data_IF_647080122281
#
_entry.id   IF_647080122281
#
_cell.length_a   1.000
_cell.length_b   1.000
_cell.length_c   1.000
_cell.angle_alpha   90.00
_cell.angle_beta   90.00
_cell.angle_gamma   90.00
#
_symmetry.space_group_name_H-M   'P 1'
#
loop_
_entity.id
_entity.type
_entity.pdbx_description
1 polymer ?
#
# COMPACT_ATOMS: atom_id res chain seq x y z
N UNK A 1 -0.27 11.24 -6.17
CA UNK A 1 -1.66 10.77 -6.57
C UNK A 1 -1.21 9.72 -7.94
N UNK A 2 -0.92 8.40 -7.92
CA UNK A 2 -1.17 7.32 -8.46
C UNK A 2 -2.70 7.48 -9.46
N UNK A 3 -2.99 8.08 -10.95
CA UNK A 3 -4.27 7.29 -11.20
C UNK A 3 -3.67 6.24 -11.43
N UNK A 4 -3.98 5.14 -11.37
CA UNK A 4 -4.17 4.08 -11.90
C UNK A 4 -5.22 4.17 -13.00
N UNK A 5 -5.24 4.51 -13.88
CA UNK A 5 -6.12 4.38 -14.87
C UNK A 5 -5.83 2.77 -15.66
N UNK A 6 -6.10 1.44 -14.76
CA UNK A 6 -6.34 0.62 -15.61
C UNK A 6 -7.42 -0.33 -14.82
N UNK A 7 -8.40 0.10 -15.80
CA UNK A 7 -9.35 -0.74 -15.88
C UNK A 7 -9.18 -2.48 -15.42
N UNK A 8 -8.79 -2.91 -14.35
CA UNK A 8 -8.67 -3.92 -13.22
C UNK A 8 -10.20 -4.64 -13.45
N UNK A 9 -10.37 -5.55 -14.49
CA UNK A 9 -11.99 -5.88 -14.71
C UNK A 9 -11.81 -7.05 -13.74
N UNK A 10 -13.03 -6.72 -12.81
CA UNK A 10 -13.18 -7.70 -11.26
C UNK A 10 -14.21 -7.90 -11.40
N UNK A 11 -15.15 -8.02 -12.73
CA UNK A 11 -16.22 -8.09 -12.52
C UNK A 11 -16.48 -9.48 -12.35
N UNK A 12 -16.13 -9.93 -12.39
CA UNK A 12 -16.45 -11.74 -12.40
C UNK A 12 -16.17 -12.42 -10.72
N UNK A 13 -15.17 -11.39 -10.25
CA UNK A 13 -14.65 -11.88 -9.08
C UNK A 13 -15.16 -11.18 -7.54
N UNK A 14 -15.62 -11.66 -6.66
CA UNK A 14 -16.04 -10.88 -5.36
C UNK A 14 -15.21 -10.82 -4.32
N UNK A 15 -14.90 -9.87 -4.16
CA UNK A 15 -14.31 -9.04 -3.28
C UNK A 15 -14.50 -8.52 -1.68
N UNK A 16 -13.48 -8.77 -0.84
CA UNK A 16 -13.96 -8.02 0.59
C UNK A 16 -12.47 -7.30 0.37
N UNK A 17 -12.53 -6.17 0.63
CA UNK A 17 -11.45 -4.95 0.72
C UNK A 17 -11.67 -4.10 1.89
N UNK A 18 -10.72 -4.36 2.79
CA UNK A 18 -10.44 -3.66 3.83
C UNK A 18 -9.51 -2.15 3.57
N UNK A 19 -10.06 -1.33 3.80
CA UNK A 19 -9.21 0.30 3.43
C UNK A 19 -9.76 1.62 4.47
N UNK A 20 -8.35 1.73 4.73
CA UNK A 20 -8.63 3.08 6.01
C UNK A 20 -9.21 3.99 4.85
N UNK A 21 -8.95 4.21 3.79
CA UNK A 21 -8.59 5.51 2.24
C UNK A 21 -9.64 6.01 2.06
N UNK A 22 -9.91 7.19 2.30
CA UNK A 22 -11.21 7.36 1.96
C UNK A 22 -11.87 7.33 0.21
N UNK A 23 -10.61 7.64 -0.24
CA UNK A 23 -10.50 7.44 -1.86
C UNK A 23 -10.96 6.21 -2.34
N UNK A 24 -10.01 5.13 -1.76
CA UNK A 24 -10.33 3.59 -1.86
C UNK A 24 -12.33 3.47 -1.44
N UNK A 25 -12.29 3.63 -0.41
CA UNK A 25 -13.50 3.71 -0.05
C UNK A 25 -14.26 4.18 -0.99
N UNK A 26 -14.33 5.61 -1.76
CA UNK A 26 -15.56 6.31 -2.14
C UNK A 26 -15.79 4.95 -4.32
N UNK A 27 -14.13 4.56 -4.24
CA UNK A 27 -14.48 3.97 -5.50
C UNK A 27 -14.71 2.37 -5.87
N UNK A 28 -14.99 2.07 -4.51
CA UNK A 28 -14.87 0.80 -4.50
C UNK A 28 -16.58 0.30 -3.61
N UNK A 29 -17.18 1.88 -2.89
CA UNK A 29 -18.68 1.31 -2.61
C UNK A 29 -19.70 1.30 -4.03
N UNK A 30 -19.31 1.36 -4.88
CA UNK A 30 -19.84 1.87 -6.13
C UNK A 30 -19.55 0.36 -6.76
N UNK A 31 -18.89 -0.51 -6.86
CA UNK A 31 -18.80 -1.99 -6.95
C UNK A 31 -19.70 -3.06 -6.78
N UNK A 32 -20.26 -3.34 -7.49
CA UNK A 32 -21.46 -4.45 -7.29
C UNK A 32 -20.93 -5.96 -6.17
N UNK A 33 -19.62 -6.22 -6.82
CA UNK A 33 -19.04 -7.63 -6.58
C UNK A 33 -18.31 -7.02 -5.94
N UNK A 34 -18.17 -6.08 -4.91
CA UNK A 34 -17.07 -5.64 -3.60
C UNK A 34 -17.91 -5.21 -2.56
N UNK A 35 -17.53 -5.84 -1.25
CA UNK A 35 -17.75 -5.77 -0.41
C UNK A 35 -17.07 -4.74 0.58
N UNK A 36 -16.85 -3.85 0.85
CA UNK A 36 -16.19 -2.95 1.53
C UNK A 36 -16.04 -2.44 3.13
N UNK A 37 -15.23 -3.38 4.00
CA UNK A 37 -14.96 -2.70 5.22
C UNK A 37 -14.21 -1.50 5.30
N UNK A 38 -14.30 -0.45 6.44
CA UNK A 38 -14.07 1.04 6.24
C UNK A 38 -13.75 0.59 7.85
N UNK A 39 -11.76 0.30 8.09
CA UNK A 39 -11.64 0.75 9.17
C UNK A 39 -12.10 2.21 10.21
N UNK A 40 -12.77 3.38 9.33
CA UNK A 40 -13.22 4.61 10.12
C UNK A 40 -12.00 4.91 10.98
N UNK A 41 -13.06 6.23 12.08
CA UNK A 41 -12.44 7.28 12.91
C UNK A 41 -12.14 8.33 12.80
N UNK A 42 -11.13 9.26 12.67
CA UNK A 42 -10.59 10.33 12.74
C UNK A 42 -9.99 10.52 10.96
N UNK A 43 -10.76 11.25 10.31
CA UNK A 43 -10.57 11.77 8.79
C UNK A 43 -9.37 12.41 8.68
N UNK A 44 -8.41 12.44 8.32
CA UNK A 44 -7.10 13.45 7.81
C UNK A 44 -7.57 13.40 6.90
N UNK A 45 -7.63 14.83 6.59
CA UNK A 45 -7.99 15.89 5.47
C UNK A 45 -6.90 15.89 4.13
N UNK A 46 -5.73 15.84 4.66
CA UNK A 46 -4.32 15.86 3.93
C UNK A 46 -4.27 14.76 3.09
N UNK A 47 -4.13 13.95 3.89
CA UNK A 47 -3.87 12.35 3.27
C UNK A 47 -5.11 11.25 3.08
N UNK A 48 -6.24 11.80 3.27
CA UNK A 48 -7.21 11.42 3.22
C UNK A 48 -7.67 9.84 3.55
N UNK A 49 -7.41 9.75 5.00
CA UNK A 49 -7.00 8.55 5.46
C UNK A 49 -7.93 8.42 6.80
N UNK A 50 -8.38 7.75 7.00
CA UNK A 50 -9.44 7.55 8.59
C UNK A 50 -7.84 6.90 9.60
N UNK A 51 -8.47 7.27 10.70
CA UNK A 51 -6.87 6.63 11.79
C UNK A 51 -8.48 6.63 13.25
N UNK A 52 -8.10 5.42 13.73
CA UNK A 52 -8.43 5.19 15.09
C UNK A 52 -7.86 4.03 15.83
N UNK A 53 -7.78 3.87 16.84
CA UNK A 53 -7.29 2.80 18.02
C UNK A 53 -8.29 1.12 17.45
N UNK A 54 -9.13 1.71 17.44
CA UNK A 54 -10.56 0.63 16.82
C UNK A 54 -10.55 0.15 15.07
N UNK A 55 -9.80 1.11 14.38
CA UNK A 55 -9.65 0.83 12.92
C UNK A 55 -8.16 -0.21 12.80
N UNK A 56 -6.98 0.20 13.78
CA UNK A 56 -5.88 -0.46 13.83
C UNK A 56 -5.96 -2.01 14.94
N UNK A 57 -7.14 -1.95 15.51
CA UNK A 57 -7.65 -3.28 15.94
C UNK A 57 -8.57 -4.13 15.16
N UNK A 58 -9.01 -3.60 14.37
CA UNK A 58 -9.88 -4.24 13.02
C UNK A 58 -8.80 -4.89 12.20
N UNK A 59 -7.59 -4.17 11.88
CA UNK A 59 -6.85 -4.64 10.94
C UNK A 59 -6.25 -5.72 11.46
N UNK A 60 -5.91 -5.69 12.72
CA UNK A 60 -4.87 -6.77 13.70
C UNK A 60 -5.54 -7.89 14.04
N UNK A 61 -6.96 -8.22 13.76
CA UNK A 61 -7.50 -9.02 13.56
C UNK A 61 -8.34 -9.92 12.82
N UNK A 62 -8.28 -8.75 11.19
CA UNK A 62 -8.70 -9.35 9.99
C UNK A 62 -7.30 -10.38 9.01
N UNK A 63 -7.84 -11.20 8.53
CA UNK A 63 -6.97 -12.48 7.73
C UNK A 63 -7.07 -11.59 6.27
N UNK A 64 -5.53 -11.16 5.73
CA UNK A 64 -5.63 -10.56 4.72
C UNK A 64 -4.81 -11.32 3.67
N UNK A 65 -5.40 -11.37 2.63
CA UNK A 65 -4.30 -12.03 1.79
C UNK A 65 -3.62 -11.61 0.93
N UNK A 66 -3.77 -10.11 0.41
CA UNK A 66 -2.97 -9.23 0.13
C UNK A 66 -2.98 -7.72 0.47
N UNK A 67 -1.94 -7.56 0.65
CA UNK A 67 -1.99 -6.10 1.01
C UNK A 67 -1.54 -5.26 -0.21
N UNK A 68 -2.16 -3.95 -0.53
CA UNK A 68 -1.47 -2.81 -1.07
C UNK A 68 -1.25 -2.32 -0.82
N UNK A 69 0.14 -1.54 -0.77
CA UNK A 69 0.11 -0.47 0.60
C UNK A 69 1.43 0.54 -0.47
N UNK A 70 1.04 2.01 -0.28
CA UNK A 70 1.93 2.73 -0.65
C UNK A 70 3.37 3.28 -0.40
N UNK A 71 4.04 3.91 -0.73
CA UNK A 71 5.52 4.40 -0.04
C UNK A 71 4.86 6.23 -0.49
N UNK A 72 6.00 6.71 0.07
CA UNK A 72 5.94 8.18 0.22
C UNK A 72 7.29 8.15 -0.70
N UNK A 73 8.24 7.49 -0.13
CA UNK A 73 9.63 7.20 -0.24
C UNK A 73 10.37 5.79 0.16
N UNK A 74 11.31 5.42 -0.36
CA UNK A 74 11.96 4.48 -0.93
C UNK A 74 13.50 5.05 -0.86
N UNK A 75 14.39 4.37 0.62
CA UNK A 75 15.65 5.34 0.40
C UNK A 75 16.39 3.96 -0.04
N UNK A 76 17.70 4.87 -0.20
CA UNK A 76 18.99 4.20 -0.97
C UNK A 76 19.73 3.26 0.33
N UNK A 77 18.93 3.11 1.23
CA UNK A 77 19.05 1.99 2.39
C UNK A 77 17.95 0.64 2.50
N UNK A 78 17.42 0.52 1.57
CA UNK A 78 15.76 0.60 1.63
C UNK A 78 14.82 0.54 2.16
N UNK A 79 14.79 1.81 3.72
CA UNK A 79 13.79 1.48 4.48
C UNK A 79 12.63 2.40 3.43
N UNK A 80 11.42 1.73 3.67
CA UNK A 80 10.23 2.46 2.69
C UNK A 80 9.53 3.25 4.18
N UNK A 81 9.31 4.56 3.06
CA UNK A 81 8.72 5.37 4.42
C UNK A 81 7.62 6.19 3.87
N UNK A 82 6.83 6.52 4.90
CA UNK A 82 5.96 7.79 4.55
C UNK A 82 6.17 9.33 4.97
N UNK A 83 4.91 9.95 4.61
CA UNK A 83 5.23 11.72 5.51
C UNK A 83 4.59 11.76 7.23
N UNK A 84 3.52 10.88 7.39
CA UNK A 84 2.85 10.89 8.77
C UNK A 84 3.06 9.99 9.30
N UNK A 85 2.97 10.12 10.88
CA UNK A 85 3.86 9.31 11.87
C UNK A 85 2.47 8.16 11.87
N UNK A 86 0.98 8.82 11.41
CA UNK A 86 -0.78 8.19 11.87
C UNK A 86 -0.24 7.07 10.81
N UNK A 87 0.17 7.13 9.43
CA UNK A 87 0.30 6.45 8.03
C UNK A 87 0.66 4.66 8.65
N UNK A 88 1.84 5.16 9.32
CA UNK A 88 3.12 3.59 9.75
C UNK A 88 2.15 2.81 10.82
N UNK A 89 1.32 3.06 11.58
CA UNK A 89 0.44 2.21 12.56
C UNK A 89 -0.39 1.05 11.58
N UNK A 90 -1.32 1.92 10.88
CA UNK A 90 -2.19 1.22 9.67
C UNK A 90 -0.93 0.50 8.85
N UNK A 91 -0.18 0.84 8.05
CA UNK A 91 0.75 0.20 7.51
C UNK A 91 1.39 -1.36 8.27
N UNK A 92 1.79 -0.77 9.30
CA UNK A 92 2.68 -2.00 9.96
C UNK A 92 1.55 -2.96 10.26
N UNK A 93 0.59 -2.70 10.38
CA UNK A 93 -0.77 -3.70 10.50
C UNK A 93 -1.29 -4.39 9.81
N UNK A 94 -1.11 -4.25 8.97
CA UNK A 94 -1.73 -4.61 7.32
C UNK A 94 -0.61 -5.37 7.19
N UNK A 95 0.95 -5.18 6.94
CA UNK A 95 1.97 -5.79 6.75
C UNK A 95 1.93 -7.20 7.09
N UNK A 96 1.70 -6.88 9.08
CA UNK A 96 1.84 -8.14 10.18
C UNK A 96 1.02 -9.60 9.67
N UNK A 97 -0.10 -8.64 8.84
CA UNK A 97 -1.69 -9.40 9.07
C UNK A 97 -1.37 -9.94 7.80
N UNK A 98 -1.41 -9.64 6.45
CA UNK A 98 -1.45 -10.17 5.09
C UNK A 98 -0.66 -11.05 4.86
N UNK A 99 -0.73 -12.21 3.69
CA UNK A 99 0.14 -12.71 4.02
C UNK A 99 0.96 -12.80 2.74
N UNK A 100 0.76 -11.83 1.74
CA UNK A 100 1.55 -11.10 0.61
C UNK A 100 1.36 -9.71 0.96
N UNK A 101 2.33 -8.69 0.88
CA UNK A 101 2.96 -7.23 0.95
C UNK A 101 3.22 -6.87 -0.60
N UNK A 102 2.22 -5.99 -0.74
CA UNK A 102 2.58 -5.34 -2.41
C UNK A 102 2.92 -3.85 -2.30
N UNK A 103 3.84 -3.56 -2.86
CA UNK A 103 4.10 -2.27 -2.86
C UNK A 103 3.78 -1.47 -4.05
N UNK A 104 3.36 -0.23 -3.74
CA UNK A 104 3.43 0.59 -5.02
C UNK A 104 3.59 1.57 -4.98
N UNK A 105 4.79 1.96 -5.79
CA UNK A 105 5.63 3.33 -6.06
C UNK A 105 5.96 3.43 -7.13
N UNK A 106 5.47 4.85 -7.74
CA UNK A 106 5.94 4.77 -9.18
C UNK A 106 8.08 5.43 -8.94
N UNK A 107 8.83 5.25 -10.08
CA UNK A 107 9.83 5.40 -9.96
C UNK A 107 10.25 6.94 -9.65
N UNK A 108 9.45 7.95 -9.12
CA UNK A 108 10.12 9.08 -8.61
C UNK A 108 10.11 8.74 -7.01
N UNK A 109 9.52 7.55 -6.22
CA UNK A 109 9.24 7.43 -5.25
C UNK A 109 10.66 6.95 -4.34
N UNK A 110 11.86 6.11 -5.37
CA UNK A 110 13.07 5.89 -5.67
C UNK A 110 14.03 6.13 -5.18
N UNK A 111 14.95 6.32 -4.29
CA UNK A 111 15.96 7.47 -3.74
C UNK A 111 15.44 8.18 -3.33
N UNK A 112 14.24 8.51 -2.92
CA UNK A 112 13.70 9.40 -1.41
C UNK A 112 13.44 8.90 -0.50
N UNK A 113 13.63 9.83 0.84
CA UNK A 113 13.45 9.52 2.74
C UNK A 113 12.78 10.12 2.69
N UNK A 114 11.79 9.93 3.57
CA UNK A 114 10.85 10.54 4.27
C UNK A 114 10.43 10.39 6.06
N UNK A 115 10.15 11.21 6.92
CA UNK A 115 10.22 11.26 8.21
C UNK A 115 10.10 9.57 9.07
N UNK A 116 9.17 9.42 8.42
CA UNK A 116 8.72 7.84 9.51
C UNK A 116 9.17 6.64 8.20
N UNK A 117 9.64 5.90 8.88
CA UNK A 117 9.60 4.46 8.13
C UNK A 117 8.73 3.82 9.11
N UNK A 118 8.37 3.02 8.07
CA UNK A 118 7.68 1.87 8.68
C UNK A 118 8.08 0.44 8.16
N UNK A 119 9.08 0.41 7.10
CA UNK A 119 8.92 -1.08 6.97
C UNK A 119 10.41 -0.79 5.51
N UNK A 120 11.20 -2.47 5.44
CA UNK A 120 12.39 -2.59 4.92
C UNK A 120 11.73 -3.10 3.39
N UNK A 121 12.22 -2.65 2.51
CA UNK A 121 12.14 -3.41 1.19
C UNK A 121 12.36 -4.77 1.12
N UNK A 122 13.15 -5.84 1.54
CA UNK A 122 12.87 -6.77 1.73
C UNK A 122 11.42 -7.34 2.62
N UNK A 123 10.49 -6.46 2.93
CA UNK A 123 9.30 -7.20 3.71
C UNK A 123 7.95 -7.18 3.00
N UNK A 124 8.53 -6.85 1.49
CA UNK A 124 7.51 -7.06 0.71
C UNK A 124 7.98 -7.99 -0.80
N UNK A 125 6.28 -8.78 -0.88
CA UNK A 125 6.64 -9.88 -1.63
C UNK A 125 6.94 -9.20 -3.28
N UNK A 126 5.76 -8.27 -3.49
CA UNK A 126 4.98 -8.03 -5.22
C UNK A 126 6.06 -6.36 -5.01
N UNK A 127 6.56 -5.39 -5.76
CA UNK A 127 6.46 -4.37 -6.13
C UNK A 127 5.94 -3.99 -7.45
N UNK A 128 4.97 -3.19 -7.48
CA UNK A 128 4.54 -2.18 -8.76
C UNK A 128 4.89 -1.15 -9.12
N UNK A 129 5.52 -0.80 -10.18
CA UNK A 129 5.93 0.62 -10.38
C UNK A 129 6.23 1.19 -12.30
N UNK A 130 5.87 2.12 -12.07
CA UNK A 130 5.78 2.59 -13.95
C UNK A 130 7.74 1.97 -14.74
N UNK A 131 7.45 2.23 -16.03
CA UNK A 131 8.91 1.82 -16.65
C UNK A 131 10.20 2.50 -16.42
N UNK A 132 9.93 3.95 -15.51
CA UNK A 132 10.88 4.69 -15.85
C UNK A 132 11.86 4.48 -14.47
N UNK A 133 11.41 3.05 -14.07
CA UNK A 133 12.84 2.67 -12.63
C UNK A 133 14.02 2.05 -13.12
N UNK A 134 14.73 2.76 -12.49
CA UNK A 134 16.01 2.97 -13.08
C UNK A 134 16.98 1.34 -13.22
N UNK A 135 17.95 0.89 -13.70
CA UNK A 135 18.52 -0.60 -13.60
C UNK A 135 19.13 -0.58 -12.50
N UNK A 136 19.97 0.15 -11.81
CA UNK A 136 19.91 0.01 -10.44
C UNK A 136 19.08 -0.67 -9.35
N UNK A 137 17.83 0.49 -9.57
CA UNK A 137 16.83 -0.39 -8.88
C UNK A 137 16.54 -1.43 -8.65
N UNK A 138 16.23 -2.07 -10.02
CA UNK A 138 16.22 -3.32 -10.64
C UNK A 138 17.07 -4.16 -10.49
N UNK A 139 17.93 -4.16 -10.17
CA UNK A 139 19.18 -4.86 -9.35
C UNK A 139 18.68 -5.35 -7.78
N UNK A 140 18.58 -4.13 -7.48
CA UNK A 140 18.04 -4.12 -5.75
C UNK A 140 17.06 -4.83 -5.35
N UNK A 141 16.13 -4.60 -6.20
CA UNK A 141 14.75 -5.63 -6.19
C UNK A 141 15.07 -7.15 -6.76
N UNK A 142 15.67 -7.60 -7.48
CA UNK A 142 16.15 -8.73 -7.71
C UNK A 142 16.86 -9.22 -6.63
N UNK A 143 18.01 -8.59 -6.01
CA UNK A 143 18.68 -8.80 -4.69
C UNK A 143 17.90 -9.54 -3.87
N UNK A 144 16.83 -8.92 -3.70
CA UNK A 144 16.05 -9.07 -2.45
C UNK A 144 15.02 -10.01 -2.83
N UNK A 145 15.01 -10.71 -3.88
CA UNK A 145 13.94 -11.77 -4.08
C UNK A 145 12.14 -11.10 -4.26
N UNK A 146 12.11 -9.88 -4.66
CA UNK A 146 11.00 -9.35 -5.21
C UNK A 146 10.69 -9.12 -6.20
N UNK A 147 9.52 -9.87 -6.64
CA UNK A 147 9.09 -10.08 -8.24
C UNK A 147 8.32 -8.64 -8.18
N UNK A 148 8.89 -7.85 -9.08
CA UNK A 148 8.80 -6.64 -9.77
C UNK A 148 7.58 -6.46 -10.90
N UNK A 149 6.58 -5.88 -10.88
CA UNK A 149 6.01 -5.60 -12.46
C UNK A 149 6.06 -4.48 -12.68
N UNK A 150 6.06 -3.84 -13.63
CA UNK A 150 6.05 -2.65 -14.86
C UNK A 150 5.20 -2.41 -15.38
N UNK A 151 3.80 -1.04 -15.32
CA UNK A 151 3.11 -0.95 -15.91
C UNK A 151 3.01 0.61 -16.77
#
# INVERSE_FOLDING_TARGET
MLGCKGDIDITDMHLTVLTYSMNTLRQLSERPNCDVICCGGYLYPNTQMFYSSEGISLIKRTCINKAFIAAAGISGKQNVTCIAPHEMDAKSALMRNSQSNILLADSSKFGKIFPTAYAHLKDFNIIISDKDLSSEWHEIIASCGITLYTV
#
